data_IF_423404717042
#
_entry.id   IF_423404717042
#
_cell.length_a   1.000
_cell.length_b   1.000
_cell.length_c   1.000
_cell.angle_alpha   90.00
_cell.angle_beta   90.00
_cell.angle_gamma   90.00
#
_symmetry.space_group_name_H-M   'P 1'
#
loop_
_entity.id
_entity.type
_entity.pdbx_description
1 polymer ?
#
# COMPACT_ATOMS: atom_id res chain seq x y z
N UNK A 1 5.07 3.89 -34.86
CA UNK A 1 4.00 3.39 -33.92
C UNK A 1 4.97 2.40 -33.14
N UNK A 2 4.82 2.01 -31.89
CA UNK A 2 5.49 1.29 -31.18
C UNK A 2 4.68 0.01 -31.19
N UNK A 3 5.45 -1.16 -31.65
CA UNK A 3 4.90 -2.45 -31.50
C UNK A 3 4.45 -3.14 -31.14
N UNK A 4 3.81 -3.98 -30.93
CA UNK A 4 2.56 -4.69 -29.89
C UNK A 4 3.48 -5.14 -29.13
N UNK A 5 4.96 -5.74 -29.29
CA UNK A 5 5.76 -6.30 -28.48
C UNK A 5 6.30 -5.53 -27.49
N UNK A 6 6.23 -4.28 -27.79
CA UNK A 6 7.00 -3.07 -27.20
C UNK A 6 5.86 -2.41 -26.23
N UNK A 7 4.58 -2.58 -26.28
CA UNK A 7 3.47 -2.16 -25.63
C UNK A 7 3.83 -3.61 -24.52
N UNK A 8 3.44 -4.92 -24.90
CA UNK A 8 3.82 -5.62 -23.80
C UNK A 8 5.21 -5.97 -22.96
N UNK A 9 5.88 -5.51 -23.56
CA UNK A 9 7.21 -5.55 -22.67
C UNK A 9 6.93 -4.16 -21.67
N UNK A 10 6.23 -3.09 -22.12
CA UNK A 10 6.23 -1.97 -21.18
C UNK A 10 5.35 -2.02 -20.23
N UNK A 11 4.04 -3.13 -20.43
CA UNK A 11 3.00 -2.98 -19.91
C UNK A 11 3.44 -4.03 -18.37
N UNK A 12 4.43 -5.17 -18.91
CA UNK A 12 5.05 -6.01 -18.36
C UNK A 12 6.00 -5.52 -16.79
N UNK A 13 6.59 -3.96 -17.72
CA UNK A 13 7.48 -3.68 -16.73
C UNK A 13 6.57 -2.57 -15.61
N UNK A 14 5.79 -1.64 -16.23
CA UNK A 14 4.97 -1.40 -15.28
C UNK A 14 4.54 -2.00 -14.09
N UNK A 15 3.96 -3.18 -14.26
CA UNK A 15 3.75 -4.80 -13.35
C UNK A 15 4.43 -4.13 -12.68
N UNK A 16 5.87 -4.99 -12.93
CA UNK A 16 6.76 -5.38 -12.00
C UNK A 16 7.15 -3.67 -11.02
N UNK A 17 7.47 -2.59 -11.67
CA UNK A 17 7.83 -2.03 -10.77
C UNK A 17 6.96 -0.86 -9.44
N UNK A 18 5.68 -1.28 -10.41
CA UNK A 18 4.24 -1.16 -9.16
C UNK A 18 4.06 -2.79 -7.92
N UNK A 19 4.23 -3.67 -8.40
CA UNK A 19 4.77 -4.63 -7.27
C UNK A 19 5.33 -4.41 -6.39
N UNK A 20 6.71 -3.65 -6.69
CA UNK A 20 7.50 -3.07 -5.52
C UNK A 20 6.82 -2.17 -4.98
N UNK A 21 6.08 -0.71 -5.29
CA UNK A 21 5.86 -0.61 -4.94
C UNK A 21 4.43 -0.93 -3.94
N UNK A 22 3.96 -1.70 -4.31
CA UNK A 22 2.84 -2.56 -3.46
C UNK A 22 3.41 -3.16 -1.79
N UNK A 23 4.62 -4.08 -2.23
CA UNK A 23 5.36 -4.51 -1.23
C UNK A 23 5.95 -3.08 -0.09
N UNK A 24 6.47 -2.38 -0.41
CA UNK A 24 6.52 -0.81 0.43
C UNK A 24 5.84 -0.74 0.99
N UNK A 25 4.25 -0.04 0.53
CA UNK A 25 3.19 0.01 1.04
C UNK A 25 2.92 -0.24 2.57
N UNK A 26 2.94 -2.25 1.97
CA UNK A 26 2.53 -3.19 3.00
C UNK A 26 3.42 -3.22 4.17
N UNK A 27 4.89 -2.87 3.98
CA UNK A 27 5.54 -2.87 4.77
C UNK A 27 5.60 -1.03 6.08
N UNK A 28 4.96 -0.23 4.89
CA UNK A 28 5.26 0.84 5.71
C UNK A 28 3.64 0.61 7.01
N UNK A 29 2.54 -0.28 6.36
CA UNK A 29 1.56 -0.26 7.41
C UNK A 29 1.94 -1.38 7.95
N UNK A 30 2.78 -2.10 8.32
CA UNK A 30 3.17 -3.01 9.36
C UNK A 30 4.03 -2.01 10.27
N UNK A 31 5.13 -0.85 9.51
CA UNK A 31 5.79 -0.02 10.79
C UNK A 31 5.09 1.09 11.60
N UNK A 32 3.69 1.49 10.88
CA UNK A 32 3.04 2.22 11.93
C UNK A 32 2.01 1.58 12.94
N UNK A 33 1.61 0.30 12.45
CA UNK A 33 0.98 -1.24 13.48
C UNK A 33 2.22 -0.99 15.04
N UNK A 34 3.12 -1.08 14.72
CA UNK A 34 4.28 -1.28 15.44
C UNK A 34 4.20 -0.17 16.21
N UNK A 35 4.44 1.23 15.69
CA UNK A 35 4.57 2.12 16.23
C UNK A 35 3.32 2.24 16.87
N UNK A 36 2.23 2.01 16.51
CA UNK A 36 0.85 2.61 17.43
C UNK A 36 0.50 1.37 18.93
N UNK A 37 1.21 0.72 18.50
CA UNK A 37 1.24 -0.26 19.43
C UNK A 37 2.48 -0.29 20.76
N UNK A 38 3.37 0.49 20.15
CA UNK A 38 4.16 1.25 21.23
C UNK A 38 3.59 2.02 22.00
N UNK A 39 3.05 3.56 21.64
CA UNK A 39 2.58 4.24 21.67
C UNK A 39 1.46 4.07 22.56
N UNK A 40 0.09 2.99 22.21
CA UNK A 40 -0.85 2.94 23.27
C UNK A 40 -0.32 2.12 24.17
N UNK A 41 1.41 1.29 24.48
CA UNK A 41 1.68 0.55 25.55
C UNK A 41 2.28 1.98 26.55
N UNK A 42 2.79 2.64 26.41
CA UNK A 42 3.67 3.88 26.86
C UNK A 42 2.01 4.84 27.51
N UNK A 43 1.05 4.69 26.99
CA UNK A 43 0.32 5.53 27.40
C UNK A 43 -1.24 4.78 28.27
N UNK A 44 -0.95 3.41 28.14
CA UNK A 44 -1.71 2.50 28.96
C UNK A 44 -1.73 3.37 30.58
N UNK A 45 -3.10 3.86 30.82
CA UNK A 45 -3.46 4.08 32.16
C UNK A 45 -3.43 6.17 31.99
N UNK A 46 -3.19 6.28 31.11
CA UNK A 46 -3.59 7.70 30.69
C UNK A 46 -4.62 7.82 29.94
N UNK A 47 -5.50 8.92 30.47
CA UNK A 47 -6.81 9.26 29.44
C UNK A 47 -6.40 10.48 28.83
N UNK A 48 -5.53 10.96 27.94
CA UNK A 48 -5.38 12.15 27.22
C UNK A 48 -5.49 11.91 26.14
N UNK A 49 -6.62 13.08 25.80
CA UNK A 49 -7.19 13.14 24.59
C UNK A 49 -6.62 13.20 23.11
N UNK A 50 -5.17 13.86 23.04
CA UNK A 50 -4.67 14.47 22.36
C UNK A 50 -3.70 12.79 21.68
N UNK A 51 -3.48 12.04 22.55
CA UNK A 51 -2.96 10.56 22.47
C UNK A 51 -4.15 9.58 21.43
N UNK A 52 -5.31 9.89 21.91
CA UNK A 52 -6.51 9.08 21.68
C UNK A 52 -6.57 9.63 20.20
N UNK A 53 -6.45 10.60 19.91
CA UNK A 53 -6.18 11.33 18.46
C UNK A 53 -5.28 11.08 17.65
N UNK A 54 -4.09 10.99 18.51
CA UNK A 54 -3.04 10.68 17.32
C UNK A 54 -3.57 9.41 16.84
N UNK A 55 -3.27 8.98 17.64
CA UNK A 55 -3.99 6.97 17.35
C UNK A 55 -5.24 7.03 16.28
N UNK A 56 -6.11 7.35 16.32
CA UNK A 56 -7.14 7.86 15.20
C UNK A 56 -6.65 8.27 13.74
N UNK A 57 -5.64 9.27 14.06
CA UNK A 57 -4.85 9.69 12.81
C UNK A 57 -3.99 8.92 11.69
N UNK A 58 -3.52 7.56 12.41
CA UNK A 58 -2.56 6.62 12.10
C UNK A 58 -3.53 5.52 11.84
N UNK A 59 -4.57 5.10 12.32
CA UNK A 59 -5.38 4.12 11.69
C UNK A 59 -5.80 4.59 10.64
N UNK A 60 -6.07 5.56 10.20
CA UNK A 60 -6.64 6.03 9.41
C UNK A 60 -5.84 5.71 8.00
N UNK A 61 -4.59 6.60 8.29
CA UNK A 61 -3.46 6.46 7.65
C UNK A 61 -3.15 5.41 7.05
N UNK A 62 -3.10 4.03 8.23
CA UNK A 62 -3.05 2.58 7.57
C UNK A 62 -4.59 2.11 6.85
N UNK A 63 -5.09 2.28 6.95
CA UNK A 63 -6.64 2.40 6.09
C UNK A 63 -6.80 2.80 4.79
N UNK A 64 -6.13 3.84 4.32
CA UNK A 64 -5.20 4.51 3.53
C UNK A 64 -4.47 3.86 2.68
N UNK A 65 -3.64 3.51 3.36
CA UNK A 65 -2.14 2.79 2.92
C UNK A 65 -3.06 1.21 2.07
N UNK A 66 -3.84 0.27 3.11
CA UNK A 66 -4.62 -0.63 2.41
C UNK A 66 -4.74 -0.67 1.77
N UNK A 67 -5.58 0.57 1.30
CA UNK A 67 -6.70 0.79 0.34
C UNK A 67 -5.83 1.05 -0.84
N UNK A 68 -5.00 1.44 -1.35
CA UNK A 68 -4.18 1.96 -2.26
C UNK A 68 -2.85 0.77 -2.52
N UNK A 69 -2.67 0.04 -1.34
CA UNK A 69 -2.10 -1.38 -1.99
C UNK A 69 -3.04 -2.24 -2.57
N UNK A 70 -4.00 -2.64 -2.01
CA UNK A 70 -5.28 -3.14 -3.14
C UNK A 70 -5.51 -2.54 -4.60
N UNK A 71 -5.90 -1.32 -4.76
CA UNK A 71 -6.30 -0.66 -6.05
C UNK A 71 -4.77 -0.66 -6.61
N UNK A 72 -4.26 -1.04 -6.61
CA UNK A 72 -2.43 -0.89 -7.27
C UNK A 72 -2.26 -2.56 -7.54
N UNK A 73 -2.46 -3.33 -6.69
CA UNK A 73 -2.56 -4.74 -6.59
C UNK A 73 -3.71 -5.33 -7.79
N UNK A 74 -4.72 -4.45 -8.10
CA UNK A 74 -5.56 -4.96 -9.31
C UNK A 74 -5.06 -3.98 -10.21
N UNK A 75 -4.37 -3.36 -10.22
CA UNK A 75 -3.92 -2.43 -11.90
C UNK A 75 -2.90 -2.90 -12.46
N UNK A 76 -2.42 -4.29 -11.59
CA UNK A 76 -1.16 -5.17 -11.71
C UNK A 76 -1.74 -6.26 -12.75
N UNK A 77 -2.70 -6.59 -11.73
CA UNK A 77 -3.74 -7.78 -12.14
C UNK A 77 -4.34 -7.33 -13.75
N UNK A 78 -4.82 -6.58 -13.48
CA UNK A 78 -5.46 -5.75 -15.31
C UNK A 78 -4.40 -5.67 -16.24
N UNK A 79 -2.85 -5.18 -16.06
CA UNK A 79 -1.70 -5.00 -16.43
C UNK A 79 -1.34 -6.78 -17.21
N UNK A 80 -1.40 -7.31 -16.48
CA UNK A 80 -1.26 -8.59 -16.83
C UNK A 80 -2.33 -9.29 -17.88
N UNK A 81 -3.31 -9.16 -17.47
CA UNK A 81 -4.97 -9.52 -18.57
C UNK A 81 -4.75 -9.11 -19.91
N UNK A 82 -4.27 -7.58 -20.01
CA UNK A 82 -3.65 -6.98 -20.91
C UNK A 82 -2.59 -8.07 -21.52
N UNK A 83 -1.83 -8.18 -20.85
CA UNK A 83 -0.39 -8.85 -21.68
C UNK A 83 -0.69 -10.12 -22.00
N UNK A 84 -1.89 -10.86 -21.94
CA UNK A 84 -2.06 -11.98 -21.89
C UNK A 84 -3.50 -12.52 -23.00
N UNK A 85 -4.09 -11.50 -23.46
CA UNK A 85 -5.20 -11.54 -24.13
C UNK A 85 -4.66 -10.98 -25.95
N UNK A 86 -3.81 -11.59 -26.06
CA UNK A 86 -3.47 -11.58 -27.56
C UNK A 86 -1.68 -12.80 -27.68
#
# INVERSE_FOLDING_TARGET
MSSVEEVKAGVARFGHEVGQQVGAIRASTEALDRSTAALRGITSGSSHSQVSETIAKVEQAKQKLAEAAALTQSAIESSRGYAASF
#
